data_IF_446822840360
#
_entry.id   IF_446822840360
#
_cell.length_a   1.000
_cell.length_b   1.000
_cell.length_c   1.000
_cell.angle_alpha   90.00
_cell.angle_beta   90.00
_cell.angle_gamma   90.00
#
_symmetry.space_group_name_H-M   'P 1'
#
loop_
_entity.id
_entity.type
_entity.pdbx_description
1 polymer ?
#
# COMPACT_ATOMS: atom_id res chain seq x y z
N UNK A 1 25.45 40.94 1.73
CA UNK A 1 26.32 40.21 2.75
C UNK A 1 24.38 39.33 3.44
N UNK A 2 23.94 40.08 3.57
CA UNK A 2 22.11 39.28 3.99
C UNK A 2 21.51 38.44 2.84
N UNK A 3 21.75 39.28 1.35
CA UNK A 3 21.11 38.35 0.34
C UNK A 3 21.82 37.24 -0.26
N UNK A 4 22.99 36.93 0.29
CA UNK A 4 24.09 36.08 0.06
C UNK A 4 23.63 34.56 1.38
N UNK A 5 23.36 35.25 2.40
CA UNK A 5 22.68 34.37 3.31
C UNK A 5 21.36 33.89 3.04
N UNK A 6 20.42 34.25 2.58
CA UNK A 6 18.70 34.44 2.30
C UNK A 6 19.23 33.27 1.21
N UNK A 7 19.70 33.32 -0.05
CA UNK A 7 19.74 32.43 -1.43
C UNK A 7 20.60 31.01 -0.85
N UNK A 8 21.79 31.08 0.00
CA UNK A 8 22.19 29.99 0.75
C UNK A 8 21.46 29.05 1.89
N UNK A 9 20.42 29.63 2.28
CA UNK A 9 19.26 29.26 3.00
C UNK A 9 18.53 28.59 2.31
N UNK A 10 18.25 29.19 1.32
CA UNK A 10 16.84 28.55 0.28
C UNK A 10 17.48 27.06 -0.59
N UNK A 11 18.80 27.38 -0.84
CA UNK A 11 19.23 26.12 -1.74
C UNK A 11 19.29 24.93 -0.75
N UNK A 12 19.73 25.21 0.95
CA UNK A 12 19.75 24.27 1.62
C UNK A 12 17.66 23.69 1.60
N UNK A 13 17.24 24.60 1.92
CA UNK A 13 15.64 23.85 1.90
C UNK A 13 15.62 23.11 0.80
N UNK A 14 15.48 23.69 0.02
CA UNK A 14 15.20 22.73 -1.69
C UNK A 14 16.28 21.53 -1.54
N UNK A 15 17.05 21.75 -1.65
CA UNK A 15 17.89 20.71 -1.14
C UNK A 15 17.24 18.84 -0.22
N UNK A 16 16.83 19.68 0.48
CA UNK A 16 16.24 18.85 1.93
C UNK A 16 15.00 18.62 1.60
N UNK A 17 13.57 19.34 0.94
CA UNK A 17 12.76 19.05 0.31
C UNK A 17 12.93 18.15 -1.16
N UNK A 18 14.26 18.12 -2.09
CA UNK A 18 14.38 17.48 -2.96
C UNK A 18 14.33 15.85 -2.31
N UNK A 19 15.46 15.87 -1.31
CA UNK A 19 15.76 14.53 -0.91
C UNK A 19 14.76 13.98 -0.01
N UNK A 20 13.59 14.52 0.81
CA UNK A 20 12.82 13.94 1.34
C UNK A 20 11.42 13.49 0.70
N UNK A 21 11.50 13.87 -0.80
CA UNK A 21 10.31 13.84 -1.71
C UNK A 21 11.01 12.50 -2.62
N UNK A 22 12.24 12.39 -2.85
CA UNK A 22 12.69 11.24 -3.11
C UNK A 22 12.84 9.83 -2.33
N UNK A 23 13.19 10.02 -0.96
CA UNK A 23 12.89 9.09 0.34
C UNK A 23 12.05 8.83 -0.14
N UNK A 24 10.76 9.90 -0.08
CA UNK A 24 9.05 9.03 -0.11
C UNK A 24 8.57 8.36 -0.87
N UNK A 25 9.19 8.68 -2.69
CA UNK A 25 8.95 7.98 -3.86
C UNK A 25 9.71 6.74 -3.45
N UNK A 26 10.73 6.42 -3.30
CA UNK A 26 11.71 5.46 -3.54
C UNK A 26 11.20 4.54 -2.55
N UNK A 27 10.76 4.75 -1.16
CA UNK A 27 9.84 4.27 -0.16
C UNK A 27 8.23 3.74 -0.27
N UNK A 28 7.86 4.90 -1.06
CA UNK A 28 6.71 4.02 -0.81
C UNK A 28 6.17 3.77 -2.76
N UNK A 29 7.06 3.77 -3.69
CA UNK A 29 6.63 3.50 -5.09
C UNK A 29 8.01 2.57 -5.60
N UNK A 30 9.04 2.62 -5.20
CA UNK A 30 10.25 2.19 -5.79
C UNK A 30 10.57 0.57 -5.43
N UNK A 31 10.61 0.52 -4.09
CA UNK A 31 10.67 -0.65 -3.01
C UNK A 31 9.70 -1.37 -3.27
N UNK A 32 8.17 -1.26 -2.69
CA UNK A 32 6.81 -2.47 -3.23
C UNK A 32 6.70 -3.02 -4.73
N UNK A 33 7.19 -2.10 -5.75
CA UNK A 33 7.25 -2.08 -7.39
C UNK A 33 8.89 -3.81 -6.88
N UNK A 34 9.88 -3.64 -6.71
CA UNK A 34 10.81 -4.09 -6.97
C UNK A 34 10.61 -5.80 -5.66
N UNK A 35 9.98 -5.42 -5.02
CA UNK A 35 9.41 -6.94 -4.07
C UNK A 35 8.54 -7.52 -4.88
N UNK A 36 7.11 -6.70 -5.40
CA UNK A 36 6.98 -7.57 -6.37
C UNK A 36 7.19 -8.02 -7.32
N UNK A 37 8.10 -7.45 -8.27
CA UNK A 37 8.63 -8.24 -9.24
C UNK A 37 9.51 -9.99 -8.98
N UNK A 38 10.33 -9.72 -7.68
CA UNK A 38 11.07 -10.35 -6.89
C UNK A 38 9.46 -11.74 -6.69
N UNK A 39 8.69 -11.36 -5.70
CA UNK A 39 7.62 -12.80 -5.50
C UNK A 39 6.79 -12.58 -7.20
N UNK A 40 6.55 -12.41 -8.19
CA UNK A 40 6.13 -13.00 -9.10
C UNK A 40 7.00 -13.54 -10.26
N UNK A 41 8.35 -13.46 -10.01
CA UNK A 41 9.43 -14.51 -10.43
C UNK A 41 9.71 -15.47 -9.68
N UNK A 42 8.96 -15.94 -7.92
CA UNK A 42 8.85 -17.14 -7.50
C UNK A 42 7.68 -17.64 -7.44
N UNK A 43 6.93 -17.15 -8.46
CA UNK A 43 5.52 -17.88 -8.87
C UNK A 43 4.46 -17.07 -7.96
N UNK A 44 4.64 -16.54 -6.76
CA UNK A 44 3.82 -15.65 -5.93
C UNK A 44 3.13 -14.58 -7.17
N UNK A 45 1.87 -14.69 -7.52
CA UNK A 45 0.83 -13.70 -7.94
C UNK A 45 0.53 -13.03 -6.94
N UNK A 46 -0.37 -11.82 -6.77
CA UNK A 46 -1.46 -11.41 -6.51
C UNK A 46 -2.19 -10.09 -6.91
N UNK A 47 -3.02 -9.45 -5.88
CA UNK A 47 -3.62 -8.64 -6.97
C UNK A 47 -3.05 -7.21 -7.43
N UNK A 48 -3.14 -6.90 -8.26
CA UNK A 48 -2.60 -5.04 -8.77
C UNK A 48 -2.74 -3.87 -8.24
N UNK A 49 -1.72 -3.39 -7.17
CA UNK A 49 -1.60 -2.50 -5.88
C UNK A 49 -2.33 -1.25 -6.66
N UNK A 50 -3.49 -0.59 -6.17
CA UNK A 50 -3.79 0.81 -6.40
C UNK A 50 -2.25 2.07 -6.01
N UNK A 51 -2.75 3.01 -7.19
CA UNK A 51 -2.24 4.09 -6.61
C UNK A 51 -2.23 4.73 -4.88
N UNK A 52 -0.79 4.95 -4.41
CA UNK A 52 -0.45 5.66 -2.85
C UNK A 52 -1.72 4.50 -2.08
N UNK A 53 -2.68 3.90 -1.70
CA UNK A 53 -3.66 3.21 -1.21
C UNK A 53 -3.40 1.70 -0.87
N UNK A 54 -2.49 1.28 -2.35
CA UNK A 54 -2.70 -0.26 -2.61
C UNK A 54 -4.20 -0.78 -2.79
N UNK A 55 -4.28 -1.71 -2.33
CA UNK A 55 -5.50 -2.47 -1.96
C UNK A 55 -6.07 -2.51 -0.70
N UNK A 56 -5.71 -1.48 0.01
CA UNK A 56 -6.76 -0.96 0.98
C UNK A 56 -8.23 -0.83 1.31
N UNK A 57 -8.25 -0.31 0.35
CA UNK A 57 -10.01 0.22 0.01
C UNK A 57 -10.79 -0.69 -0.34
N UNK A 58 -9.90 -1.92 -1.52
CA UNK A 58 -10.68 -3.02 -1.98
C UNK A 58 -10.97 -3.84 -0.49
N UNK A 59 -9.49 -3.82 0.40
CA UNK A 59 -9.97 -4.93 1.48
C UNK A 59 -11.18 -4.12 2.28
N UNK A 60 -11.21 -3.17 2.58
CA UNK A 60 -12.42 -2.29 3.62
C UNK A 60 -13.48 -2.48 3.15
N UNK A 61 -13.86 -2.64 1.85
CA UNK A 61 -15.07 -2.56 1.20
C UNK A 61 -15.47 -3.68 1.28
N UNK A 62 -14.68 -4.98 1.18
CA UNK A 62 -14.67 -6.43 1.03
C UNK A 62 -15.34 -6.52 2.57
N UNK A 63 -14.35 -6.55 3.38
CA UNK A 63 -14.51 -6.66 5.22
C UNK A 63 -16.10 -6.06 5.19
N UNK A 64 -16.65 -4.54 4.92
CA UNK A 64 -17.61 -4.25 5.26
C UNK A 64 -18.85 -4.69 4.59
N UNK A 65 -18.78 -5.25 2.92
CA UNK A 65 -19.71 -6.27 2.61
C UNK A 65 -20.16 -7.98 3.53
N UNK A 66 -18.82 -8.12 3.32
CA UNK A 66 -19.13 -9.56 4.79
C UNK A 66 -19.68 -9.61 6.32
N UNK A 67 -19.52 -8.08 6.79
CA UNK A 67 -19.97 -8.17 8.34
C UNK A 67 -21.51 -6.68 8.46
N UNK A 68 -21.43 -6.77 6.50
CA UNK A 68 -23.27 -6.26 6.71
C UNK A 68 -24.21 -7.01 7.03
N UNK A 69 -24.41 -8.28 6.75
CA UNK A 69 -25.18 -9.15 7.20
C UNK A 69 -24.79 -9.99 8.67
N UNK A 70 -25.73 -10.19 9.60
CA UNK A 70 -25.64 -11.33 10.48
C UNK A 70 -25.26 -12.66 9.97
N UNK A 71 -24.16 -13.19 11.49
CA UNK A 71 -24.02 -14.59 10.95
C UNK A 71 -25.39 -15.41 11.04
N UNK A 72 -25.52 -16.67 9.71
CA UNK A 72 -26.81 -17.14 9.54
C UNK A 72 -26.67 -18.39 10.83
N UNK A 73 -25.18 -18.85 10.91
CA UNK A 73 -25.27 -20.05 12.02
C UNK A 73 -23.65 -19.97 12.69
N UNK A 74 -23.49 -20.00 13.58
CA UNK A 74 -22.77 -20.45 14.32
C UNK A 74 -21.74 -21.31 14.18
N UNK A 75 -20.82 -20.87 13.43
CA UNK A 75 -19.50 -21.68 12.95
C UNK A 75 -18.00 -20.77 13.39
N UNK A 76 -17.27 -22.42 13.21
CA UNK A 76 -15.69 -21.88 13.39
C UNK A 76 -14.61 -21.02 12.82
N UNK A 77 -15.64 -21.44 11.13
CA UNK A 77 -15.47 -20.62 10.10
C UNK A 77 -15.67 -19.11 9.84
N UNK A 78 -14.59 -18.50 10.49
CA UNK A 78 -14.81 -17.03 10.77
C UNK A 78 -14.20 -16.34 9.39
N UNK A 79 -13.19 -17.33 8.99
CA UNK A 79 -12.12 -16.26 8.14
C UNK A 79 -12.94 -15.85 6.86
N UNK A 80 -13.52 -16.22 6.06
CA UNK A 80 -14.48 -15.53 5.06
C UNK A 80 -14.88 -13.92 5.63
N UNK A 81 -15.24 -14.21 6.74
CA UNK A 81 -15.97 -12.77 7.51
C UNK A 81 -14.84 -12.10 7.48
N UNK A 82 -14.29 -12.09 8.41
CA UNK A 82 -12.80 -11.48 8.83
C UNK A 82 -11.80 -11.00 7.56
N UNK A 83 -11.45 -11.80 7.26
CA UNK A 83 -10.34 -11.69 6.09
C UNK A 83 -11.01 -12.03 4.77
N UNK A 84 -12.25 -11.63 4.16
CA UNK A 84 -12.86 -11.47 2.86
C UNK A 84 -11.82 -11.55 1.74
N UNK A 85 -11.11 -10.61 1.89
CA UNK A 85 -10.25 -10.65 0.59
C UNK A 85 -8.76 -11.63 0.62
N UNK A 86 -8.23 -12.05 1.46
CA UNK A 86 -7.51 -13.59 1.70
C UNK A 86 -8.50 -14.69 0.99
N UNK A 87 -9.39 -15.14 1.09
CA UNK A 87 -10.02 -15.91 0.17
C UNK A 87 -10.41 -16.00 -0.99
N UNK A 88 -10.83 -14.68 -1.13
CA UNK A 88 -11.03 -14.05 -2.42
C UNK A 88 -9.76 -14.22 -3.76
N UNK A 89 -8.87 -13.64 -2.75
CA UNK A 89 -7.50 -13.60 -3.40
C UNK A 89 -6.89 -14.93 -3.47
N UNK A 90 -6.71 -16.07 -2.64
CA UNK A 90 -6.63 -17.49 -2.39
C UNK A 90 -7.00 -17.88 -3.57
N UNK A 91 -7.71 -17.91 -3.97
CA UNK A 91 -9.05 -18.51 -4.86
C UNK A 91 -8.55 -18.09 -6.78
N UNK A 92 -7.43 -16.95 -6.65
CA UNK A 92 -7.39 -16.56 -7.68
C UNK A 92 -6.15 -16.32 -8.48
N UNK A 93 -5.59 -16.44 -7.60
CA UNK A 93 -3.88 -16.12 -7.55
C UNK A 93 -3.14 -17.64 -6.81
#
# INVERSE_FOLDING_TARGET
MVMVIITTLLVIFVSLVLKCAYETISCYWFTPMSIRKMMEKQGVHGPKPSFLLGNIIEMSSLVSRAVSQDMKTISHDIVPRILPHFVQWSNQY
#
